data_IF_174794554973
#
_entry.id   IF_174794554973
#
_cell.length_a   1.000
_cell.length_b   1.000
_cell.length_c   1.000
_cell.angle_alpha   90.00
_cell.angle_beta   90.00
_cell.angle_gamma   90.00
#
_symmetry.space_group_name_H-M   'P 1'
#
loop_
_entity.id
_entity.type
_entity.pdbx_description
1 polymer ?
#
# COMPACT_ATOMS: atom_id res chain seq x y z
N UNK A 1 -12.13 42.84 -58.37
CA UNK A 1 -12.33 41.96 -57.78
C UNK A 1 -11.33 41.39 -57.14
N UNK A 2 -10.95 41.42 -55.64
CA UNK A 2 -10.35 40.98 -54.93
C UNK A 2 -10.30 39.77 -54.08
N UNK A 3 -10.16 38.38 -54.53
CA UNK A 3 -10.66 37.23 -53.66
C UNK A 3 -9.61 37.54 -52.35
N UNK A 4 -10.19 36.98 -51.23
CA UNK A 4 -9.57 37.10 -49.71
C UNK A 4 -9.52 35.76 -49.36
N UNK A 5 -8.74 34.94 -49.68
CA UNK A 5 -8.44 33.30 -49.25
C UNK A 5 -8.61 33.35 -47.73
N UNK A 6 -9.31 33.05 -47.54
CA UNK A 6 -9.43 32.47 -46.01
C UNK A 6 -8.98 31.55 -45.46
N UNK A 7 -7.27 31.34 -45.09
CA UNK A 7 -7.05 30.23 -44.41
C UNK A 7 -7.34 29.75 -42.92
N UNK A 8 -8.42 29.37 -43.01
CA UNK A 8 -8.78 27.99 -41.48
C UNK A 8 -7.79 27.49 -41.00
N UNK A 9 -7.09 27.70 -40.15
CA UNK A 9 -6.28 27.15 -39.07
C UNK A 9 -6.77 25.89 -38.34
N UNK A 10 -6.72 25.01 -38.58
CA UNK A 10 -7.17 23.98 -37.86
C UNK A 10 -6.68 24.10 -36.87
N UNK A 11 -6.81 23.97 -35.05
CA UNK A 11 -6.06 24.05 -33.78
C UNK A 11 -6.70 22.79 -33.69
N UNK A 12 -5.66 21.39 -33.97
CA UNK A 12 -5.54 20.54 -32.85
C UNK A 12 -5.16 20.09 -31.64
N UNK A 13 -6.03 19.71 -30.76
CA UNK A 13 -6.10 19.86 -29.76
C UNK A 13 -5.42 18.56 -29.40
N UNK A 14 -4.02 18.54 -28.97
CA UNK A 14 -3.79 17.28 -28.59
C UNK A 14 -4.21 16.81 -27.37
N UNK A 15 -5.22 15.60 -27.02
CA UNK A 15 -5.47 15.49 -26.03
C UNK A 15 -4.27 14.61 -25.39
N UNK A 16 -3.58 14.71 -24.39
CA UNK A 16 -2.29 14.22 -23.84
C UNK A 16 -3.56 13.11 -22.64
N UNK A 17 -3.41 11.80 -23.38
CA UNK A 17 -4.15 10.64 -22.72
C UNK A 17 -2.88 10.16 -21.98
N UNK A 18 -3.20 10.81 -20.58
CA UNK A 18 -1.98 10.64 -19.40
C UNK A 18 -2.56 9.28 -18.84
N UNK A 19 -2.49 7.96 -18.80
CA UNK A 19 -2.25 6.72 -18.19
C UNK A 19 -2.83 7.17 -17.06
N UNK A 20 -4.05 6.00 -17.19
CA UNK A 20 -5.07 6.21 -15.19
C UNK A 20 -3.98 5.39 -14.71
N UNK A 21 -3.46 6.31 -13.62
CA UNK A 21 -3.22 5.13 -12.46
C UNK A 21 -3.96 5.04 -11.33
N UNK A 22 -4.38 3.64 -10.96
CA UNK A 22 -5.06 3.44 -9.95
C UNK A 22 -4.47 2.71 -8.58
N UNK A 23 -5.21 2.40 -7.36
CA UNK A 23 -4.50 1.39 -6.10
C UNK A 23 -6.11 0.55 -6.19
N UNK A 24 -5.64 -0.78 -6.23
CA UNK A 24 -6.86 -1.78 -5.31
C UNK A 24 -6.37 -2.67 -4.13
N UNK A 25 -6.90 -2.89 -3.45
CA UNK A 25 -6.71 -3.27 -2.11
C UNK A 25 -7.41 -4.32 -1.97
N UNK A 26 -7.03 -5.81 -1.68
CA UNK A 26 -7.72 -6.87 -1.88
C UNK A 26 -7.42 -7.51 -0.24
N UNK A 27 -8.50 -6.82 1.04
CA UNK A 27 -8.48 -7.52 2.19
C UNK A 27 -8.44 -8.88 2.66
N UNK A 28 -9.32 -9.72 1.69
CA UNK A 28 -9.36 -10.98 1.76
C UNK A 28 -8.22 -11.65 1.27
N UNK A 29 -7.83 -11.64 0.46
CA UNK A 29 -6.00 -11.81 -0.19
C UNK A 29 -5.31 -11.50 0.35
N UNK A 30 -5.62 -10.30 0.59
CA UNK A 30 -3.93 -9.61 1.51
C UNK A 30 -3.07 -9.29 0.39
N UNK A 31 -3.49 -8.22 -0.35
CA UNK A 31 -3.15 -8.03 -1.72
C UNK A 31 -3.43 -6.43 -2.03
N UNK A 32 -2.21 -6.27 -2.16
CA UNK A 32 -2.37 -4.52 -2.90
C UNK A 32 -1.88 -4.54 -4.70
N UNK A 33 -2.41 -3.93 -5.54
CA UNK A 33 -2.72 -3.54 -6.86
C UNK A 33 -2.38 -2.80 -7.38
N UNK A 34 -1.22 -1.96 -7.57
CA UNK A 34 -0.85 -1.12 -8.56
C UNK A 34 -1.54 -1.47 -10.27
N UNK A 35 -2.62 -0.32 -10.72
CA UNK A 35 -3.00 -0.22 -11.87
C UNK A 35 -2.53 0.60 -12.79
N UNK A 36 -2.32 0.66 -14.10
CA UNK A 36 -2.68 1.94 -15.60
C UNK A 36 -3.32 1.17 -16.49
N UNK A 37 -4.28 2.07 -16.56
CA UNK A 37 -5.21 2.29 -17.61
C UNK A 37 -6.13 0.58 -17.30
N UNK A 38 -6.51 0.45 -15.76
CA UNK A 38 -7.22 -0.52 -15.84
C UNK A 38 -6.48 -1.68 -15.17
N UNK A 39 -5.63 -2.15 -15.95
CA UNK A 39 -4.49 -3.19 -15.77
C UNK A 39 -3.57 -3.63 -14.51
N UNK A 40 -3.23 -4.48 -14.25
CA UNK A 40 -2.70 -4.55 -12.70
C UNK A 40 -1.23 -4.64 -13.55
N UNK A 41 -0.36 -3.86 -13.06
CA UNK A 41 1.31 -3.72 -13.23
C UNK A 41 2.09 -3.89 -12.14
N UNK A 42 1.73 -3.80 -11.06
CA UNK A 42 2.60 -4.09 -9.95
C UNK A 42 1.32 -5.08 -8.82
N UNK A 43 1.97 -6.30 -8.07
CA UNK A 43 1.28 -6.78 -7.06
C UNK A 43 2.39 -6.52 -5.80
N UNK A 44 1.47 -6.37 -4.55
CA UNK A 44 2.17 -6.73 -3.31
C UNK A 44 1.33 -7.39 -2.40
N UNK A 45 1.76 -8.27 -1.71
CA UNK A 45 1.47 -8.87 -0.49
C UNK A 45 1.51 -7.82 0.31
N UNK A 46 0.25 -8.14 1.48
CA UNK A 46 0.13 -6.95 2.24
C UNK A 46 -0.65 -7.50 3.65
N UNK A 47 0.04 -6.60 5.03
CA UNK A 47 -0.77 -7.14 6.38
C UNK A 47 -1.82 -5.82 6.68
N UNK A 48 -3.15 -6.08 6.47
CA UNK A 48 -4.29 -5.14 6.39
C UNK A 48 -4.37 -4.77 8.32
N UNK A 49 -5.88 -3.79 8.16
CA UNK A 49 -6.18 -3.65 9.55
C UNK A 49 -6.45 -5.67 10.39
N UNK A 50 -6.19 -5.45 11.85
CA UNK A 50 -6.58 -6.77 12.14
C UNK A 50 -8.19 -6.58 13.10
N UNK A 51 -8.45 -7.66 13.58
CA UNK A 51 -9.64 -7.20 14.64
C UNK A 51 -9.61 -6.48 15.30
N UNK A 52 -10.64 -5.64 15.16
CA UNK A 52 -10.91 -4.55 16.14
C UNK A 52 -10.07 -3.34 15.77
N UNK A 53 -9.75 -2.93 14.34
CA UNK A 53 -8.93 -2.23 13.86
C UNK A 53 -9.48 -2.82 12.73
N UNK A 54 -10.23 -2.74 11.77
CA UNK A 54 -10.16 -3.03 10.36
C UNK A 54 -9.74 -1.85 9.62
N UNK A 55 -9.43 -2.37 8.18
CA UNK A 55 -9.12 -1.77 7.68
C UNK A 55 -10.19 -0.79 6.88
N UNK A 56 -10.34 0.28 6.13
CA UNK A 56 -12.22 0.95 5.81
C UNK A 56 -12.18 0.55 4.28
N UNK A 57 -13.42 -0.40 4.08
CA UNK A 57 -13.84 -0.69 3.00
C UNK A 57 -13.99 0.55 2.13
N UNK A 58 -14.41 0.55 0.86
CA UNK A 58 -14.57 1.72 -0.17
C UNK A 58 -13.87 2.22 -1.15
N UNK A 59 -14.71 3.23 -1.96
CA UNK A 59 -13.65 3.99 -2.63
C UNK A 59 -12.82 4.83 -2.38
N UNK A 60 -11.60 5.81 -1.82
CA UNK A 60 -11.14 6.52 -1.78
C UNK A 60 -9.93 6.80 -2.67
N UNK A 61 -9.07 8.26 -2.28
CA UNK A 61 -8.14 8.68 -3.14
C UNK A 61 -7.27 8.94 -2.06
N UNK A 62 -5.69 8.70 -2.38
CA UNK A 62 -4.49 9.18 -2.07
C UNK A 62 -4.84 10.64 -1.57
N UNK A 63 -5.04 11.07 -0.19
CA UNK A 63 -4.93 12.28 -0.14
C UNK A 63 -3.94 13.37 0.43
N UNK A 64 -2.61 12.35 1.17
CA UNK A 64 -1.29 12.63 1.43
C UNK A 64 -0.25 11.83 1.42
N UNK A 65 0.95 12.05 0.83
CA UNK A 65 2.22 11.34 0.57
C UNK A 65 3.37 11.75 1.50
N UNK A 66 3.86 11.17 2.27
CA UNK A 66 5.30 11.37 3.71
C UNK A 66 6.31 10.36 3.14
N UNK A 67 7.23 11.02 3.07
CA UNK A 67 8.17 10.03 2.57
C UNK A 67 8.47 8.99 4.25
N UNK A 68 8.96 10.06 4.83
CA UNK A 68 9.71 9.63 6.81
C UNK A 68 8.58 9.57 7.82
N UNK A 69 6.88 9.35 7.24
CA UNK A 69 6.00 9.39 8.66
C UNK A 69 6.00 8.50 9.97
N UNK A 70 5.19 9.36 11.19
CA UNK A 70 5.70 7.96 11.98
C UNK A 70 4.28 8.44 13.15
N UNK A 71 3.28 7.26 12.81
CA UNK A 71 2.50 7.38 13.70
C UNK A 71 2.02 7.83 14.94
N UNK A 72 0.98 9.31 14.93
CA UNK A 72 0.78 10.19 16.17
C UNK A 72 0.12 8.86 16.86
N UNK A 73 -0.32 7.67 16.99
CA UNK A 73 -0.93 6.88 17.61
C UNK A 73 -0.66 5.90 18.30
N UNK A 74 0.18 5.53 17.63
CA UNK A 74 0.51 3.71 17.92
C UNK A 74 2.34 3.71 17.51
N UNK A 75 2.88 2.73 18.59
CA UNK A 75 4.20 3.05 19.17
C UNK A 75 4.49 1.54 19.66
N UNK A 76 5.54 1.69 20.53
CA UNK A 76 6.27 1.11 21.40
C UNK A 76 6.53 1.84 22.57
N UNK A 77 6.64 0.93 23.76
CA UNK A 77 7.42 1.65 25.06
C UNK A 77 9.00 0.64 24.81
N UNK A 78 10.29 2.07 25.28
CA UNK A 78 11.29 1.23 25.41
C UNK A 78 12.16 1.75 26.74
N UNK A 79 12.82 1.14 27.42
CA UNK A 79 13.39 0.99 28.42
C UNK A 79 14.72 2.31 28.44
N UNK A 80 15.20 2.67 29.07
CA UNK A 80 16.34 3.48 28.89
C UNK A 80 17.60 2.99 28.00
N UNK A 81 17.74 1.39 27.83
CA UNK A 81 19.06 1.15 27.19
C UNK A 81 18.13 0.85 26.06
N UNK A 82 16.72 0.89 25.59
CA UNK A 82 16.32 1.18 24.08
C UNK A 82 15.44 -0.74 24.13
N UNK A 83 15.56 -1.36 25.01
CA UNK A 83 14.74 -2.70 24.87
C UNK A 83 13.45 -2.20 25.23
N UNK A 84 12.55 -3.18 24.23
CA UNK A 84 11.18 -3.36 23.82
C UNK A 84 10.59 -3.70 25.47
N UNK A 85 9.66 -2.75 25.88
CA UNK A 85 8.84 -3.39 27.31
C UNK A 85 7.33 -3.28 26.82
N UNK A 86 7.50 -2.60 26.20
CA UNK A 86 5.66 -2.56 25.33
C UNK A 86 5.76 -2.95 23.68
N UNK A 87 5.45 -3.51 23.17
CA UNK A 87 5.84 -4.03 21.73
C UNK A 87 4.48 -2.92 20.74
N UNK A 88 3.66 -3.09 21.64
CA UNK A 88 2.06 -2.52 20.85
C UNK A 88 1.72 -1.34 22.06
N UNK A 89 1.75 -0.60 21.75
CA UNK A 89 1.95 0.84 22.39
C UNK A 89 0.51 1.78 22.10
N UNK A 90 -0.17 2.56 22.71
CA UNK A 90 -0.32 3.77 22.11
C UNK A 90 -0.25 4.57 22.83
N UNK A 91 -0.36 5.95 22.24
CA UNK A 91 -0.15 7.20 22.84
C UNK A 91 -0.64 7.59 24.23
N UNK A 92 -2.19 7.04 24.81
CA UNK A 92 -2.45 7.75 25.93
C UNK A 92 -2.12 6.43 26.99
N UNK A 93 -1.38 5.46 26.54
CA UNK A 93 -1.10 4.04 27.28
C UNK A 93 0.08 4.83 28.72
N UNK A 94 0.00 4.83 30.04
CA UNK A 94 0.94 5.24 30.63
C UNK A 94 2.14 4.50 30.35
N UNK A 95 3.45 5.65 30.35
CA UNK A 95 4.68 5.12 30.17
C UNK A 95 4.91 4.74 31.83
N UNK A 96 6.18 3.24 31.99
CA UNK A 96 7.12 3.07 33.27
C UNK A 96 7.89 4.42 33.17
N UNK A 97 8.33 4.57 34.97
CA UNK A 97 9.68 5.23 35.01
C UNK A 97 10.99 4.61 34.48
N UNK A 98 11.09 5.28 33.72
CA UNK A 98 12.57 5.15 32.95
C UNK A 98 12.80 4.85 31.88
N UNK A 99 11.27 4.33 31.30
CA UNK A 99 10.73 4.15 29.97
C UNK A 99 9.96 5.65 28.84
N UNK A 100 10.33 5.59 27.75
CA UNK A 100 9.67 6.36 26.65
C UNK A 100 8.99 5.64 25.58
N UNK A 101 8.00 6.68 25.42
CA UNK A 101 7.36 6.17 23.81
C UNK A 101 8.00 6.14 23.00
N UNK A 102 8.19 5.29 21.73
CA UNK A 102 8.44 5.58 20.61
C UNK A 102 7.41 5.23 19.71
N UNK A 103 7.20 6.22 18.76
CA UNK A 103 6.29 6.30 17.65
C UNK A 103 6.79 5.06 16.60
N UNK A 104 5.52 4.49 15.72
CA UNK A 104 5.98 3.20 14.88
C UNK A 104 6.44 4.22 13.44
N UNK A 105 7.74 4.48 12.95
CA UNK A 105 7.73 4.03 11.58
C UNK A 105 6.99 3.65 10.26
N UNK A 106 6.35 5.01 9.95
CA UNK A 106 5.76 4.30 8.35
C UNK A 106 5.85 5.05 7.32
N UNK A 107 7.41 4.61 7.01
CA UNK A 107 8.15 4.93 5.64
C UNK A 107 7.08 4.92 4.40
N UNK A 108 7.38 5.82 3.46
CA UNK A 108 6.40 5.87 2.03
C UNK A 108 4.98 5.45 2.51
N UNK A 109 4.51 6.88 3.22
CA UNK A 109 3.57 6.78 3.68
C UNK A 109 2.60 7.11 2.64
N UNK A 110 1.33 6.57 2.41
CA UNK A 110 0.55 7.10 1.35
C UNK A 110 -1.03 6.75 1.56
N UNK A 111 -1.67 8.05 2.52
CA UNK A 111 -2.92 8.27 3.05
C UNK A 111 -4.00 8.39 2.26
N UNK A 112 -4.70 7.64 2.52
CA UNK A 112 -6.10 7.53 1.92
C UNK A 112 -7.86 7.70 2.61
N UNK A 113 -7.77 6.96 3.66
CA UNK A 113 -8.91 7.51 4.45
C UNK A 113 -8.54 7.51 6.04
N UNK A 114 -9.29 8.70 6.58
CA UNK A 114 -8.89 9.08 7.93
C UNK A 114 -7.30 8.85 8.55
N UNK A 115 -7.11 8.06 9.51
CA UNK A 115 -5.75 7.87 9.59
C UNK A 115 -4.95 6.71 8.71
N UNK A 116 -5.74 6.40 8.05
CA UNK A 116 -5.41 4.76 7.36
C UNK A 116 -4.69 5.64 6.32
N UNK A 117 -3.52 4.27 5.73
CA UNK A 117 -2.97 4.94 4.71
C UNK A 117 -2.00 3.19 4.35
N UNK A 118 -1.49 3.38 3.09
CA UNK A 118 -0.05 2.17 2.79
C UNK A 118 0.92 2.60 3.18
N UNK A 119 1.70 1.75 3.62
CA UNK A 119 3.09 2.26 3.85
C UNK A 119 4.05 1.09 4.22
N UNK A 120 5.53 1.08 4.00
CA UNK A 120 6.59 -0.15 4.15
C UNK A 120 6.08 -0.83 5.65
N UNK A 121 6.60 -1.66 5.57
CA UNK A 121 6.43 -1.96 6.84
C UNK A 121 6.11 -3.89 7.13
N UNK A 122 6.26 -4.60 8.28
CA UNK A 122 6.79 -5.58 9.08
C UNK A 122 5.11 -7.09 7.94
N UNK A 123 5.24 -7.60 7.77
CA UNK A 123 4.21 -8.47 7.06
C UNK A 123 4.42 -9.49 7.90
N UNK A 124 3.77 -10.16 8.88
CA UNK A 124 3.75 -11.79 9.31
C UNK A 124 2.76 -12.47 8.90
N UNK A 125 1.92 -12.39 7.63
CA UNK A 125 1.75 -13.20 6.88
C UNK A 125 0.09 -13.25 6.99
N UNK A 126 -0.48 -12.28 8.03
CA UNK A 126 -1.72 -12.00 8.43
C UNK A 126 -2.01 -10.79 8.83
N UNK A 127 -3.55 -10.56 8.53
CA UNK A 127 -3.52 -9.09 8.72
C UNK A 127 -3.53 -8.36 10.80
N UNK A 128 -2.52 -7.39 10.84
CA UNK A 128 -1.91 -7.35 12.12
C UNK A 128 -1.51 -6.02 12.40
N UNK A 129 -2.34 -5.46 11.41
CA UNK A 129 -1.92 -3.62 11.54
C UNK A 129 -3.56 -2.72 12.52
N UNK A 130 -3.46 -1.83 12.98
CA UNK A 130 -3.92 -1.11 13.26
C UNK A 130 -5.09 -0.07 12.31
N UNK A 131 -5.31 -0.55 11.07
CA UNK A 131 -5.94 0.25 10.11
C UNK A 131 -5.04 0.38 9.30
N UNK A 132 -3.51 0.89 8.80
CA UNK A 132 -3.06 1.16 7.82
C UNK A 132 -2.70 -0.21 6.80
N UNK A 133 -2.40 -0.37 5.93
CA UNK A 133 -2.22 -1.06 5.16
C UNK A 133 -0.74 -1.51 5.15
N UNK A 134 0.34 -2.36 5.44
CA UNK A 134 1.60 -2.88 5.21
C UNK A 134 1.93 -3.41 4.36
N UNK A 135 2.72 -2.80 3.36
CA UNK A 135 3.95 -3.63 2.55
C UNK A 135 5.30 -3.85 2.48
N UNK A 136 5.67 -4.83 2.19
CA UNK A 136 7.44 -4.92 2.00
C UNK A 136 7.96 -3.23 1.54
N UNK A 137 9.10 -3.34 1.64
CA UNK A 137 9.55 -1.65 1.54
C UNK A 137 10.00 -1.15 -0.43
N UNK A 138 10.50 -2.58 -0.82
CA UNK A 138 10.73 -2.39 -1.97
C UNK A 138 9.08 -2.21 -2.96
N UNK A 139 8.13 -2.85 -2.36
CA UNK A 139 6.71 -2.60 -2.98
C UNK A 139 6.00 -1.11 -2.63
N UNK A 140 6.21 -0.75 -1.25
CA UNK A 140 6.40 0.53 -0.64
C UNK A 140 6.55 1.63 -1.38
N UNK A 141 7.88 1.31 -2.03
CA UNK A 141 8.67 2.30 -2.37
C UNK A 141 8.37 2.71 -4.41
N UNK A 142 7.77 1.31 -5.04
CA UNK A 142 6.99 1.25 -6.28
C UNK A 142 5.86 2.22 -6.33
N UNK A 143 5.16 2.16 -5.11
CA UNK A 143 3.68 1.96 -5.12
C UNK A 143 3.78 3.80 -4.83
N UNK A 144 4.47 3.93 -3.85
CA UNK A 144 4.87 5.52 -3.19
C UNK A 144 5.44 6.76 -4.82
N UNK A 145 6.59 6.16 -5.37
CA UNK A 145 6.57 6.65 -6.57
C UNK A 145 5.77 6.58 -7.89
N UNK A 146 4.59 5.64 -7.72
CA UNK A 146 3.99 5.48 -9.11
C UNK A 146 2.45 6.25 -8.82
N UNK A 147 1.84 6.67 -7.79
CA UNK A 147 0.39 7.25 -7.51
C UNK A 147 0.85 8.79 -6.81
N UNK A 148 0.45 9.75 -7.07
CA UNK A 148 -0.10 10.86 -6.83
C UNK A 148 -1.19 11.46 -5.21
N UNK A 149 -1.36 12.50 -4.77
CA UNK A 149 -2.76 13.29 -4.27
C UNK A 149 -3.45 13.05 -5.44
N UNK A 150 -4.41 12.71 -4.94
CA UNK A 150 -5.84 12.04 -5.91
C UNK A 150 -5.89 10.92 -6.56
N UNK A 151 -4.67 10.27 -6.69
CA UNK A 151 -4.83 8.95 -7.16
C UNK A 151 -6.19 7.81 -6.84
N UNK A 152 -6.90 7.06 -7.40
CA UNK A 152 -8.21 6.45 -7.15
C UNK A 152 -7.59 5.40 -6.33
N UNK A 153 -8.17 4.99 -5.27
CA UNK A 153 -7.89 3.88 -4.33
C UNK A 153 -9.17 3.07 -4.01
N UNK A 154 -9.21 1.99 -4.03
CA UNK A 154 -10.07 1.22 -4.09
C UNK A 154 -9.73 -0.23 -2.95
N UNK A 155 -10.35 -0.22 -1.96
CA UNK A 155 -10.34 -1.34 -0.97
C UNK A 155 -11.89 -2.00 -0.82
N UNK A 156 -11.35 -3.41 -0.99
CA UNK A 156 -13.12 -4.18 -1.17
C UNK A 156 -12.35 -5.29 -0.53
N UNK A 157 -13.28 -6.52 -0.28
CA UNK A 157 -13.10 -8.02 -0.07
C UNK A 157 -13.23 -7.77 1.86
N UNK A 158 -13.02 -8.52 2.40
CA UNK A 158 -13.37 -9.07 3.83
C UNK A 158 -11.89 -9.31 4.84
N UNK A 159 -11.39 -8.52 5.98
CA UNK A 159 -10.29 -9.25 6.11
C UNK A 159 -10.38 -10.68 6.81
N UNK A 160 -9.73 -11.59 6.89
CA UNK A 160 -9.93 -12.87 7.61
C UNK A 160 -9.68 -12.50 9.05
N UNK A 161 -10.66 -12.68 9.91
CA UNK A 161 -10.73 -12.31 11.18
C UNK A 161 -10.27 -13.65 11.93
N UNK A 162 -9.94 -14.85 11.49
CA UNK A 162 -8.79 -15.74 11.74
C UNK A 162 -7.48 -16.06 12.20
N UNK A 163 -6.95 -16.55 13.11
CA UNK A 163 -5.98 -16.67 13.48
C UNK A 163 -5.47 -17.63 12.50
N UNK A 164 -4.78 -17.69 11.42
CA UNK A 164 -4.11 -18.77 10.58
C UNK A 164 -2.95 -19.29 11.47
N UNK A 165 -3.03 -19.67 12.06
CA UNK A 165 -1.75 -20.20 12.79
C UNK A 165 -1.67 -21.45 12.12
N UNK A 166 -1.04 -21.38 11.53
CA UNK A 166 -0.41 -22.75 10.40
C UNK A 166 -0.63 -23.21 9.00
N UNK A 167 -1.97 -22.60 8.29
CA UNK A 167 -1.72 -22.19 6.77
C UNK A 167 -1.89 -21.23 6.30
N UNK A 168 -0.49 -20.67 5.59
CA UNK A 168 -0.46 -19.96 4.65
C UNK A 168 -1.15 -20.09 3.37
N UNK A 169 -2.10 -19.57 3.63
CA UNK A 169 -2.93 -19.60 1.72
C UNK A 169 -2.59 -18.53 0.80
N UNK A 170 -1.64 -17.74 1.91
CA UNK A 170 -0.89 -16.38 1.03
C UNK A 170 -0.49 -17.37 -0.28
N UNK A 171 -1.25 -17.01 -1.30
CA UNK A 171 -0.67 -17.32 -2.91
C UNK A 171 1.31 -17.55 -2.84
N UNK A 172 1.84 -16.62 -2.03
CA UNK A 172 3.03 -16.19 -2.62
C UNK A 172 4.00 -17.40 -1.20
N UNK A 173 3.35 -18.32 -0.48
CA UNK A 173 3.69 -19.54 0.21
C UNK A 173 3.76 -21.12 -0.13
N UNK A 174 2.32 -20.79 -1.23
CA UNK A 174 2.67 -22.03 -2.01
C UNK A 174 3.11 -22.09 -3.47
N UNK A 175 4.54 -22.52 -3.36
CA UNK A 175 5.25 -22.60 -4.56
C UNK A 175 4.73 -23.33 -5.85
N UNK A 176 3.35 -22.86 -6.53
CA UNK A 176 2.90 -22.84 -7.32
C UNK A 176 2.28 -21.75 -8.25
N UNK A 177 2.93 -21.88 -9.44
CA UNK A 177 2.96 -20.76 -10.37
C UNK A 177 1.55 -20.06 -10.84
N UNK A 178 1.51 -19.24 -9.52
CA UNK A 178 -0.19 -18.36 -9.42
C UNK A 178 0.29 -16.93 -10.12
N UNK A 179 1.17 -16.71 -10.83
CA UNK A 179 1.47 -15.61 -11.45
C UNK A 179 0.40 -15.69 -12.98
N UNK A 180 0.14 -17.00 -13.61
CA UNK A 180 -1.07 -17.42 -14.02
C UNK A 180 -2.35 -16.75 -14.16
N UNK A 181 -2.33 -15.92 -13.14
CA UNK A 181 -3.75 -15.00 -13.01
C UNK A 181 -4.13 -14.56 -14.54
N UNK A 182 -5.26 -14.85 -15.39
CA UNK A 182 -5.44 -14.21 -16.65
C UNK A 182 -5.66 -12.70 -16.58
N UNK A 183 -5.82 -12.09 -15.38
CA UNK A 183 -5.56 -10.80 -15.23
C UNK A 183 -4.13 -9.97 -15.51
N UNK A 184 -3.28 -10.99 -14.82
CA UNK A 184 -2.13 -10.49 -15.05
C UNK A 184 -1.48 -11.15 -16.33
N UNK A 185 -1.93 -10.83 -17.41
CA UNK A 185 -0.79 -11.11 -18.40
C UNK A 185 0.62 -10.94 -18.14
N UNK A 186 1.35 -12.06 -19.19
CA UNK A 186 3.04 -12.36 -18.62
C UNK A 186 3.71 -11.69 -19.15
N UNK A 187 3.32 -10.28 -18.85
CA UNK A 187 4.68 -9.63 -18.67
C UNK A 187 5.11 -8.72 -17.47
N UNK A 188 5.77 -9.26 -17.02
CA UNK A 188 6.62 -8.61 -15.63
C UNK A 188 7.33 -7.06 -16.22
N UNK A 189 6.78 -6.31 -16.08
CA UNK A 189 7.48 -4.90 -16.23
C UNK A 189 8.70 -4.72 -15.60
N UNK A 190 10.06 -4.69 -16.46
CA UNK A 190 11.21 -4.73 -15.74
C UNK A 190 11.61 -3.81 -15.37
N UNK A 191 10.75 -2.50 -15.35
CA UNK A 191 10.71 -1.22 -14.43
C UNK A 191 10.76 -0.92 -13.14
N UNK A 192 9.67 -2.04 -12.59
CA UNK A 192 9.27 -2.29 -11.30
C UNK A 192 10.83 -3.02 -10.50
N UNK A 193 11.98 -3.11 -10.98
CA UNK A 193 13.20 -4.36 -9.88
C UNK A 193 12.25 -5.55 -10.23
N UNK A 194 13.82 -6.21 -9.93
CA UNK A 194 13.54 -7.77 -10.04
C UNK A 194 13.16 -8.42 -8.60
N UNK A 195 12.34 -9.48 -9.05
CA UNK A 195 11.58 -10.85 -7.96
C UNK A 195 12.64 -10.49 -6.68
N UNK A 196 12.10 -10.45 -5.69
CA UNK A 196 12.64 -10.35 -4.62
C UNK A 196 13.71 -11.53 -3.93
N UNK A 197 14.66 -11.41 -3.29
CA UNK A 197 15.57 -12.40 -3.28
C UNK A 197 15.41 -13.93 -2.73
N UNK A 198 16.04 -15.18 -2.43
CA UNK A 198 15.07 -16.01 -2.01
C UNK A 198 15.43 -16.26 -0.40
N UNK A 199 16.12 -15.01 0.42
CA UNK A 199 16.26 -14.68 1.80
C UNK A 199 14.97 -14.18 2.43
N UNK A 200 14.26 -13.81 1.43
CA UNK A 200 12.62 -13.36 2.35
C UNK A 200 12.10 -14.88 2.38
N UNK A 201 11.97 -15.79 2.44
CA UNK A 201 11.59 -17.16 3.41
C UNK A 201 11.81 -17.24 4.61
#
# INVERSE_FOLDING_TARGET
MRMVLGLSILFCAAISLRAETSVEIDLQEQMAYLLRDGRPVLASPISSGRYGHLTEGGSFKVIEKERNHYSSIYGKIVDAFGRTVVADADVDMKVPRGCRFVPAPMPYFMRFHGSDGMHAGYLPGYAASHGCVRMPDQYAIAFFNSVSVGTPVTVFGRTPTGRYLGQSQSPFMRGGNRFADPRFGRQFDPRFGPPPPPWWR
#
